data_IF_607932865740
#
_entry.id   IF_607932865740
#
_cell.length_a   1.000
_cell.length_b   1.000
_cell.length_c   1.000
_cell.angle_alpha   90.00
_cell.angle_beta   90.00
_cell.angle_gamma   90.00
#
_symmetry.space_group_name_H-M   'P 1'
#
loop_
_entity.id
_entity.type
_entity.pdbx_description
1 polymer ?
#
# COMPACT_ATOMS: atom_id res chain seq x y z
N UNK A 1 1.22 -16.90 -8.65
CA UNK A 1 2.47 -17.66 -7.27
C UNK A 1 3.84 -16.83 -7.94
N UNK A 2 4.62 -16.66 -8.44
CA UNK A 2 5.84 -15.93 -8.57
C UNK A 2 6.41 -15.10 -7.66
N UNK A 3 5.46 -14.07 -7.55
CA UNK A 3 5.20 -12.90 -6.67
C UNK A 3 5.70 -13.09 -5.14
N UNK A 4 4.54 -14.07 -4.67
CA UNK A 4 4.63 -14.85 -3.27
C UNK A 4 5.55 -15.43 -2.90
N UNK A 5 5.65 -16.02 -3.53
CA UNK A 5 6.73 -17.34 -3.33
C UNK A 5 8.42 -16.46 -3.56
N UNK A 6 8.28 -15.56 -4.54
CA UNK A 6 9.74 -14.20 -4.36
C UNK A 6 10.12 -14.03 -2.88
N UNK A 7 8.64 -13.20 -2.69
CA UNK A 7 8.53 -12.46 -1.37
C UNK A 7 8.68 -13.54 0.03
N UNK A 8 8.63 -14.59 0.06
CA UNK A 8 8.26 -15.58 0.42
C UNK A 8 10.33 -16.03 0.68
N UNK A 9 10.69 -16.04 -0.37
CA UNK A 9 12.16 -16.50 -0.18
C UNK A 9 13.50 -15.40 0.75
N UNK A 10 12.34 -14.08 0.23
CA UNK A 10 13.34 -12.81 1.18
C UNK A 10 12.46 -13.24 2.51
N UNK A 11 11.59 -14.04 2.71
CA UNK A 11 11.26 -13.76 4.07
C UNK A 11 10.58 -13.12 4.70
N UNK A 12 9.59 -12.52 3.86
CA UNK A 12 8.53 -11.43 3.72
C UNK A 12 7.25 -12.31 3.46
N UNK A 13 6.13 -12.35 4.59
CA UNK A 13 5.16 -12.55 4.28
C UNK A 13 3.62 -11.72 3.86
N UNK A 14 3.21 -12.27 1.93
CA UNK A 14 2.75 -11.16 2.04
C UNK A 14 1.11 -11.05 2.27
N UNK A 15 0.62 -9.45 2.96
CA UNK A 15 -0.70 -9.39 3.64
C UNK A 15 -1.74 -9.00 2.65
N UNK A 16 -1.84 -9.89 1.52
CA UNK A 16 -2.63 -9.94 0.42
C UNK A 16 -3.69 -10.87 0.12
N UNK A 17 -5.02 -10.89 0.79
CA UNK A 17 -6.01 -12.00 0.55
C UNK A 17 -5.87 -12.46 -1.21
N UNK A 18 -5.60 -14.09 -0.96
CA UNK A 18 -6.49 -15.19 -1.79
C UNK A 18 -7.63 -14.64 -2.69
N UNK A 19 -7.77 -14.79 -3.81
CA UNK A 19 -9.33 -15.03 -4.26
C UNK A 19 -9.85 -16.15 -3.71
N UNK A 20 -10.87 -16.24 -3.12
CA UNK A 20 -11.65 -17.29 -2.64
C UNK A 20 -12.38 -18.60 -3.71
N UNK A 21 -11.68 -18.99 -4.54
CA UNK A 21 -12.27 -19.81 -4.90
C UNK A 21 -12.02 -21.62 -4.61
N UNK A 22 -10.89 -22.00 -3.82
CA UNK A 22 -11.07 -23.29 -3.30
C UNK A 22 -11.17 -23.51 -2.14
N UNK A 23 -10.82 -24.44 -1.34
CA UNK A 23 -11.40 -24.58 0.18
C UNK A 23 -10.03 -24.16 0.85
N UNK A 24 -8.49 -24.22 -0.37
CA UNK A 24 -7.41 -24.05 0.22
C UNK A 24 -6.99 -22.36 0.34
N UNK A 25 -7.67 -21.81 -0.24
CA UNK A 25 -8.06 -20.56 -0.58
C UNK A 25 -8.02 -19.59 1.10
N UNK A 26 -9.31 -20.32 1.00
CA UNK A 26 -10.12 -20.23 2.49
C UNK A 26 -8.68 -20.48 3.71
N UNK A 27 -8.47 -21.15 3.58
CA UNK A 27 -7.03 -21.58 4.83
C UNK A 27 -6.50 -20.44 4.71
N UNK A 28 -5.48 -20.09 3.45
CA UNK A 28 -4.86 -19.12 3.56
C UNK A 28 -5.27 -17.57 3.75
N UNK A 29 -6.50 -17.39 3.60
CA UNK A 29 -6.43 -16.20 4.02
C UNK A 29 -6.75 -16.57 6.12
N UNK A 30 -7.66 -17.29 6.33
CA UNK A 30 -7.90 -17.49 7.93
C UNK A 30 -6.24 -17.51 8.73
N UNK A 31 -5.42 -17.77 7.70
CA UNK A 31 -3.60 -17.77 8.37
C UNK A 31 -3.22 -16.01 8.16
N UNK A 32 -4.37 -15.45 7.79
CA UNK A 32 -3.16 -13.99 7.78
C UNK A 32 -3.81 -13.06 8.57
N UNK A 33 -2.62 -11.98 9.56
CA UNK A 33 -2.73 -11.45 10.70
C UNK A 33 -3.69 -10.58 10.36
N UNK A 34 -4.49 -10.38 11.18
CA UNK A 34 -5.96 -9.70 11.15
C UNK A 34 -5.55 -8.22 11.18
N UNK A 35 -4.74 -7.69 12.46
CA UNK A 35 -4.61 -6.04 12.83
C UNK A 35 -3.87 -6.15 11.77
N UNK A 36 -2.61 -6.74 11.61
CA UNK A 36 -2.01 -6.28 10.37
C UNK A 36 -2.14 -6.04 8.81
N UNK A 37 -3.12 -6.54 8.52
CA UNK A 37 -3.76 -6.73 7.18
C UNK A 37 -4.51 -5.20 7.60
N UNK A 38 -5.37 -4.54 8.65
CA UNK A 38 -6.21 -3.65 8.91
C UNK A 38 -5.43 -2.36 8.71
N UNK A 39 -4.17 -2.70 8.57
CA UNK A 39 -3.49 -1.37 8.11
C UNK A 39 -3.33 -0.92 6.56
N UNK A 40 -3.62 -1.51 5.86
CA UNK A 40 -3.77 -1.67 4.25
C UNK A 40 -5.10 -0.31 3.94
N UNK A 41 -6.54 -0.58 4.76
CA UNK A 41 -7.01 0.07 4.70
C UNK A 41 -6.74 1.53 5.30
N UNK A 42 -6.09 1.42 6.15
CA UNK A 42 -5.76 3.03 6.30
C UNK A 42 -4.66 3.53 5.38
N UNK A 43 -3.72 3.26 5.11
CA UNK A 43 -3.13 3.16 3.63
C UNK A 43 -3.64 3.82 2.30
N UNK A 44 -4.71 2.70 1.88
CA UNK A 44 -5.64 3.43 1.09
C UNK A 44 -6.65 4.97 1.26
N UNK A 45 -6.67 5.06 2.27
CA UNK A 45 -7.78 6.19 2.78
C UNK A 45 -6.62 7.35 2.68
N UNK A 46 -5.76 7.13 3.80
CA UNK A 46 -4.51 8.64 3.08
C UNK A 46 -4.31 8.32 2.23
N UNK A 47 -3.86 7.84 0.81
CA UNK A 47 -3.53 7.84 -0.22
C UNK A 47 -4.92 8.31 -1.37
N UNK A 48 -6.12 7.90 -0.85
CA UNK A 48 -6.92 8.56 -1.77
C UNK A 48 -7.54 10.37 -1.09
N UNK A 49 -6.73 10.59 0.05
CA UNK A 49 -6.78 12.00 0.30
C UNK A 49 -5.83 12.76 -0.32
N UNK A 50 -4.33 12.27 -0.29
CA UNK A 50 -3.59 13.00 -0.74
C UNK A 50 -3.85 12.98 -2.35
N UNK A 51 -4.24 12.30 -3.29
CA UNK A 51 -5.01 12.44 -4.58
C UNK A 51 -5.95 13.20 -4.75
N UNK A 52 -6.84 13.53 -4.15
CA UNK A 52 -8.24 14.35 -3.85
C UNK A 52 -7.23 16.13 -3.51
N UNK A 53 -6.23 15.80 -3.09
CA UNK A 53 -5.57 17.33 -2.54
C UNK A 53 -4.30 17.49 -3.03
N UNK A 54 -3.80 16.91 -3.49
CA UNK A 54 -2.55 17.19 -4.21
C UNK A 54 -2.24 16.85 -5.92
N UNK A 55 -3.19 16.19 -6.25
CA UNK A 55 -3.22 15.40 -7.47
C UNK A 55 -3.04 13.56 -7.90
N UNK A 56 -3.62 13.09 -8.40
CA UNK A 56 -3.45 11.52 -8.83
C UNK A 56 -2.73 10.97 -9.77
N UNK A 57 -2.13 11.98 -10.74
CA UNK A 57 -1.19 11.72 -11.33
C UNK A 57 0.35 12.21 -11.27
N UNK A 58 1.14 11.40 -11.63
CA UNK A 58 2.93 11.45 -11.14
C UNK A 58 3.42 12.58 -12.78
N UNK A 59 4.23 13.66 -12.72
CA UNK A 59 4.18 14.48 -14.07
C UNK A 59 5.67 13.98 -14.14
N UNK A 60 6.41 13.94 -13.41
CA UNK A 60 8.09 13.52 -13.74
C UNK A 60 7.84 12.62 -15.07
N UNK A 61 9.17 12.59 -15.82
CA UNK A 61 9.11 11.60 -17.12
C UNK A 61 10.18 10.73 -16.59
N UNK A 62 10.98 10.99 -15.40
CA UNK A 62 12.04 9.69 -14.98
C UNK A 62 11.56 9.20 -13.87
N UNK A 63 11.91 7.64 -13.84
CA UNK A 63 11.29 7.33 -12.94
C UNK A 63 11.67 7.52 -11.55
N UNK A 64 12.99 7.79 -11.44
CA UNK A 64 13.78 8.78 -9.94
C UNK A 64 12.90 9.95 -9.79
N UNK A 65 12.39 10.93 -10.66
CA UNK A 65 11.58 12.05 -10.87
C UNK A 65 10.29 11.40 -9.89
N UNK A 66 9.76 10.61 -10.64
CA UNK A 66 8.36 9.75 -10.05
C UNK A 66 8.09 9.65 -8.72
N UNK A 67 9.02 9.01 -8.06
CA UNK A 67 9.62 8.56 -6.56
C UNK A 67 9.70 9.57 -6.10
N UNK A 68 10.27 10.80 -6.69
CA UNK A 68 10.78 12.19 -5.76
C UNK A 68 9.27 12.86 -5.34
N UNK A 69 8.57 13.08 -6.54
CA UNK A 69 7.64 13.15 -6.52
C UNK A 69 6.08 12.69 -5.41
N UNK A 70 6.26 11.42 -5.62
CA UNK A 70 5.05 10.68 -4.89
C UNK A 70 5.78 10.74 -3.51
N UNK A 71 7.11 11.02 -3.11
CA UNK A 71 7.71 11.29 -1.68
C UNK A 71 7.26 12.77 -1.31
N UNK A 72 7.14 13.77 -2.33
CA UNK A 72 7.08 14.89 -1.74
C UNK A 72 5.54 14.97 -1.37
N UNK A 73 4.69 14.48 -2.24
CA UNK A 73 3.17 14.60 -1.75
C UNK A 73 3.07 14.10 -0.51
N UNK A 74 3.79 12.93 -0.36
CA UNK A 74 3.57 12.39 1.27
C UNK A 74 3.82 13.38 2.11
N UNK A 75 4.84 13.55 2.19
CA UNK A 75 6.01 15.38 2.88
C UNK A 75 4.83 16.24 3.03
N UNK A 76 4.79 16.82 1.87
CA UNK A 76 3.09 17.70 2.53
C UNK A 76 2.30 17.57 2.74
N UNK A 77 1.73 16.33 2.82
CA UNK A 77 0.45 15.70 3.55
C UNK A 77 0.48 15.65 4.64
N UNK A 78 1.61 15.13 5.40
CA UNK A 78 2.05 15.06 6.63
C UNK A 78 2.58 16.44 7.12
N UNK A 79 2.98 17.44 6.84
CA UNK A 79 3.43 18.70 6.85
C UNK A 79 1.55 19.43 7.59
N UNK A 80 1.06 19.33 6.23
CA UNK A 80 -0.17 19.49 6.22
C UNK A 80 -1.76 19.30 7.59
N UNK A 81 -1.22 17.49 7.81
CA UNK A 81 -1.93 17.60 8.80
C UNK A 81 -1.27 17.68 10.37
N UNK A 82 -0.23 17.95 10.41
CA UNK A 82 0.60 18.23 11.38
C UNK A 82 0.43 19.59 12.12
N UNK A 83 -0.53 20.46 10.72
CA UNK A 83 -0.18 22.25 10.95
C UNK A 83 -2.24 22.20 11.76
N UNK A 84 -2.77 21.25 11.08
CA UNK A 84 -4.20 20.82 11.65
C UNK A 84 -4.60 20.41 13.43
N UNK A 85 -3.82 19.71 13.23
CA UNK A 85 -4.20 19.01 14.65
C UNK A 85 -2.96 20.37 15.94
#
# INVERSE_FOLDING_TARGET
MELRDKLREEGVRPLIKHREFQPIDHAHNARIDGPRYRQRAMCETVFSTIKRTLGDAVRARTWYGEFRELVLMCTVHNIKQSLKQ
#
